data_IF_653787981443
#
_entry.id   IF_653787981443
#
_cell.length_a   1.000
_cell.length_b   1.000
_cell.length_c   1.000
_cell.angle_alpha   90.00
_cell.angle_beta   90.00
_cell.angle_gamma   90.00
#
_symmetry.space_group_name_H-M   'P 1'
#
loop_
_entity.id
_entity.type
_entity.pdbx_description
1 polymer ?
#
# COMPACT_ATOMS: atom_id res chain seq x y z
N UNK A 1 9.51 -3.67 -30.69
CA UNK A 1 10.16 -3.40 -29.51
C UNK A 1 10.32 -1.38 -29.76
N UNK A 2 9.20 -0.84 -30.27
CA UNK A 2 9.37 0.07 -30.03
C UNK A 2 8.57 1.14 -29.55
N UNK A 3 9.08 2.13 -29.43
CA UNK A 3 8.13 3.63 -28.59
C UNK A 3 7.74 3.05 -26.78
N UNK A 4 8.45 3.43 -26.44
CA UNK A 4 8.00 3.58 -24.63
C UNK A 4 8.92 4.97 -24.58
N UNK A 5 8.32 6.23 -24.65
CA UNK A 5 8.56 7.16 -24.61
C UNK A 5 9.63 7.38 -23.61
N UNK A 6 10.77 8.05 -23.24
CA UNK A 6 11.13 8.03 -22.22
C UNK A 6 10.65 8.57 -21.27
N UNK A 7 9.42 9.48 -21.42
CA UNK A 7 8.94 10.07 -19.90
C UNK A 7 8.04 8.64 -20.18
N UNK A 8 6.77 8.17 -20.71
CA UNK A 8 6.43 6.76 -19.81
C UNK A 8 7.08 5.70 -19.38
N UNK A 9 8.45 5.45 -19.33
CA UNK A 9 9.27 4.72 -18.66
C UNK A 9 9.33 5.65 -17.19
N UNK A 10 9.41 7.19 -17.46
CA UNK A 10 9.45 7.22 -15.72
C UNK A 10 8.27 7.42 -15.04
N UNK A 11 7.22 7.50 -16.05
CA UNK A 11 6.05 7.76 -15.30
C UNK A 11 5.59 6.81 -14.83
N UNK A 12 5.86 5.66 -15.09
CA UNK A 12 5.96 3.45 -14.60
C UNK A 12 6.40 3.96 -13.72
N UNK A 13 7.68 4.40 -13.82
CA UNK A 13 8.42 4.43 -12.38
C UNK A 13 7.69 5.15 -10.87
N UNK A 14 7.40 6.34 -11.94
CA UNK A 14 6.66 6.80 -10.94
C UNK A 14 5.55 5.82 -10.36
N UNK A 15 4.60 5.76 -11.12
CA UNK A 15 3.36 4.87 -10.36
C UNK A 15 3.99 3.51 -10.16
N UNK A 16 5.23 2.86 -9.88
CA UNK A 16 5.28 1.95 -9.68
C UNK A 16 5.91 2.02 -7.78
N UNK A 17 6.51 3.31 -7.64
CA UNK A 17 6.87 3.41 -6.81
C UNK A 17 6.04 4.24 -5.67
N UNK A 18 4.85 5.18 -6.14
CA UNK A 18 4.01 5.88 -5.29
C UNK A 18 2.67 5.37 -5.49
N UNK A 19 2.17 4.85 -6.83
CA UNK A 19 1.35 3.65 -6.19
C UNK A 19 1.36 2.22 -5.73
N UNK A 20 2.27 1.89 -5.62
CA UNK A 20 2.71 0.59 -4.67
C UNK A 20 2.56 1.04 -3.27
N UNK A 21 3.31 2.21 -2.95
CA UNK A 21 3.65 2.67 -1.65
C UNK A 21 2.32 3.13 -0.81
N UNK A 22 1.67 4.01 -2.10
CA UNK A 22 0.45 4.36 -1.40
C UNK A 22 -0.74 3.19 -1.22
N UNK A 23 -0.82 2.43 -1.91
CA UNK A 23 -1.77 0.98 -2.01
C UNK A 23 -1.57 -0.03 -0.87
N UNK A 24 -0.06 0.16 -0.25
CA UNK A 24 0.28 -0.87 0.77
C UNK A 24 0.04 0.40 1.85
N UNK A 25 0.45 1.67 2.37
CA UNK A 25 -0.33 2.62 3.26
C UNK A 25 -1.79 2.30 3.42
N UNK A 26 -2.60 1.90 2.07
CA UNK A 26 -4.06 2.40 2.32
C UNK A 26 -4.34 0.84 3.15
N UNK A 27 -3.76 -0.22 2.44
CA UNK A 27 -4.39 -1.65 2.82
C UNK A 27 -3.68 -1.68 4.44
N UNK A 28 -3.06 -1.16 5.09
CA UNK A 28 -2.65 -1.55 6.39
C UNK A 28 -3.73 -0.58 7.02
N UNK A 29 -3.65 0.57 6.65
CA UNK A 29 -4.13 1.62 7.39
C UNK A 29 -5.66 1.39 7.73
N UNK A 30 -6.85 0.76 6.61
CA UNK A 30 -8.31 0.48 6.32
C UNK A 30 -7.91 -0.55 7.19
N UNK A 31 -7.69 -1.91 6.96
CA UNK A 31 -6.94 -2.61 7.62
C UNK A 31 -7.14 -1.79 9.47
N UNK A 32 -6.31 -1.52 9.86
CA UNK A 32 -6.17 -0.90 11.44
C UNK A 32 -7.65 -0.24 11.39
N UNK A 33 -7.97 0.52 11.27
CA UNK A 33 -9.33 1.83 11.11
C UNK A 33 -10.28 0.63 11.27
N UNK A 34 -10.45 -0.61 10.11
CA UNK A 34 -12.23 -1.48 10.40
C UNK A 34 -11.89 -1.98 11.44
N UNK A 35 -10.63 -2.51 11.67
CA UNK A 35 -10.59 -3.90 12.93
C UNK A 35 -11.03 -2.63 14.02
N UNK A 36 -10.74 -1.66 14.25
CA UNK A 36 -11.32 -0.86 15.53
C UNK A 36 -13.15 -0.36 15.61
N UNK A 37 -13.19 -0.04 14.33
CA UNK A 37 -14.63 0.76 13.92
C UNK A 37 -15.78 -0.43 14.12
N UNK A 38 -15.52 -1.63 12.57
CA UNK A 38 -16.64 -2.01 11.41
C UNK A 38 -16.50 -3.87 12.17
N UNK A 39 -15.62 -4.31 12.65
CA UNK A 39 -16.27 -5.65 13.03
C UNK A 39 -15.20 -6.03 11.60
N UNK A 40 -14.56 -7.28 12.30
CA UNK A 40 -13.50 -8.29 11.50
C UNK A 40 -14.08 -8.48 10.03
N UNK A 41 -15.18 -8.83 9.61
CA UNK A 41 -15.37 -9.37 8.55
C UNK A 41 -15.73 -8.47 6.98
N UNK A 42 -16.19 -7.11 7.43
CA UNK A 42 -16.03 -5.96 6.74
C UNK A 42 -14.78 -5.42 6.77
N UNK A 43 -14.09 -5.35 7.36
CA UNK A 43 -12.83 -4.95 7.21
C UNK A 43 -12.04 -5.65 6.33
N UNK A 44 -12.16 -7.05 6.61
CA UNK A 44 -11.54 -8.12 5.62
C UNK A 44 -12.02 -7.98 4.17
N UNK A 45 -13.27 -7.85 4.17
CA UNK A 45 -14.06 -7.38 2.69
C UNK A 45 -13.36 -6.00 2.18
N UNK A 46 -13.40 -4.86 3.14
CA UNK A 46 -12.58 -3.44 2.84
C UNK A 46 -11.13 -3.72 1.92
N UNK A 47 -10.34 -4.69 3.01
CA UNK A 47 -9.08 -4.55 2.36
C UNK A 47 -8.64 -5.39 1.55
N UNK A 48 -9.64 -6.73 0.89
CA UNK A 48 -9.02 -7.57 0.23
C UNK A 48 -9.22 -6.58 -1.73
N UNK A 49 -9.40 -6.12 -1.64
CA UNK A 49 -9.44 -4.70 -2.80
C UNK A 49 -7.90 -4.71 -2.72
N UNK A 50 -7.16 -3.84 -1.74
CA UNK A 50 -5.66 -3.53 -2.43
C UNK A 50 -4.91 -5.16 -2.21
N UNK A 51 -5.43 -5.83 -2.04
CA UNK A 51 -4.64 -7.10 -2.49
C UNK A 51 -4.91 -7.83 -4.23
N UNK A 52 -5.60 -6.97 -4.49
CA UNK A 52 -5.99 -6.99 -6.12
C UNK A 52 -4.79 -6.85 -7.14
N UNK A 53 -4.77 -5.42 -6.82
CA UNK A 53 -3.00 -4.64 -7.15
C UNK A 53 -1.73 -5.92 -7.17
N UNK A 54 -1.31 -6.04 -6.20
CA UNK A 54 0.31 -7.34 -6.09
C UNK A 54 -0.34 -8.28 -6.36
N UNK A 55 -1.68 -9.29 -6.67
CA UNK A 55 -2.22 -10.40 -6.96
C UNK A 55 -1.87 -10.29 -8.80
N UNK A 56 -2.23 -9.46 -8.96
CA UNK A 56 -2.45 -8.68 -10.74
C UNK A 56 -0.95 -8.44 -10.97
N UNK A 57 0.34 -7.87 -10.06
CA UNK A 57 1.47 -7.97 -10.23
C UNK A 57 2.38 -9.14 -10.63
N UNK A 58 2.01 -10.35 -9.53
CA UNK A 58 2.47 -11.41 -9.49
C UNK A 58 1.53 -12.03 -11.18
N UNK A 59 0.74 -12.04 -11.12
CA UNK A 59 0.09 -12.95 -12.59
C UNK A 59 0.93 -12.36 -13.44
N UNK A 60 1.19 -11.13 -13.98
CA UNK A 60 1.84 -10.42 -15.14
C UNK A 60 3.35 -10.72 -14.58
N UNK A 61 4.16 -10.95 -13.41
CA UNK A 61 5.32 -11.59 -13.92
C UNK A 61 5.53 -13.01 -14.99
N UNK A 62 4.34 -13.74 -14.19
CA UNK A 62 4.32 -15.51 -14.83
C UNK A 62 3.99 -14.85 -16.47
N UNK A 63 3.20 -14.19 -16.92
CA UNK A 63 3.09 -13.67 -18.05
C UNK A 63 4.46 -12.84 -18.93
N UNK A 64 5.46 -12.78 -18.50
CA UNK A 64 6.25 -12.18 -19.41
C UNK A 64 5.96 -11.04 -20.08
N UNK A 65 5.35 -10.38 -19.90
CA UNK A 65 4.82 -9.00 -20.61
C UNK A 65 5.87 -8.04 -20.61
N UNK A 66 7.03 -8.23 -20.40
CA UNK A 66 8.34 -7.29 -20.60
C UNK A 66 8.57 -6.22 -19.55
N UNK A 67 7.37 -6.17 -18.58
CA UNK A 67 7.44 -5.04 -17.54
C UNK A 67 8.01 -5.79 -16.17
N UNK A 68 8.88 -6.54 -15.98
CA UNK A 68 8.94 -7.33 -15.26
C UNK A 68 9.63 -6.65 -14.21
N UNK A 69 10.48 -5.62 -14.53
CA UNK A 69 11.32 -4.26 -13.59
C UNK A 69 9.96 -3.60 -13.06
N UNK A 70 9.26 -3.08 -13.59
CA UNK A 70 7.83 -2.50 -13.19
C UNK A 70 7.20 -3.13 -12.08
N UNK A 71 6.82 -4.30 -12.12
CA UNK A 71 6.02 -5.69 -10.94
C UNK A 71 6.73 -5.34 -9.52
N UNK A 72 7.94 -5.73 -10.21
CA UNK A 72 9.06 -6.05 -8.85
C UNK A 72 9.22 -5.00 -8.09
N UNK A 73 9.34 -3.37 -8.84
CA UNK A 73 9.26 -2.19 -7.95
C UNK A 73 8.02 -2.07 -7.63
N UNK A 74 6.93 -2.68 -7.89
CA UNK A 74 5.52 -2.21 -7.50
C UNK A 74 5.39 -3.23 -6.03
N UNK A 75 5.90 -4.57 -6.26
CA UNK A 75 5.63 -5.19 -5.21
C UNK A 75 6.48 -4.88 -4.17
N UNK A 76 7.70 -4.32 -4.53
CA UNK A 76 8.99 -3.54 -3.30
C UNK A 76 8.16 -2.98 -2.34
N UNK A 77 7.82 -1.83 -3.08
CA UNK A 77 7.11 -0.39 -2.78
C UNK A 77 5.91 -0.67 -2.05
N UNK A 78 4.86 -1.55 -2.65
CA UNK A 78 3.37 -2.02 -2.00
C UNK A 78 4.16 -2.37 -0.18
N UNK A 79 5.06 -3.24 -0.31
CA UNK A 79 5.72 -4.35 1.06
C UNK A 79 5.94 -3.14 1.87
N UNK A 80 7.09 -2.21 1.53
CA UNK A 80 7.27 -1.11 2.26
C UNK A 80 6.32 -0.47 2.84
N UNK A 81 5.09 -0.13 1.51
CA UNK A 81 4.04 0.91 2.70
C UNK A 81 3.01 0.24 3.74
N UNK A 82 3.20 -1.31 3.49
CA UNK A 82 2.42 -2.41 4.28
C UNK A 82 3.49 -2.19 5.93
N UNK A 83 4.91 -2.73 5.67
CA UNK A 83 5.88 -1.95 6.74
C UNK A 83 5.57 -0.61 7.23
N UNK A 84 5.78 0.46 6.55
CA UNK A 84 5.82 1.35 7.28
C UNK A 84 4.43 1.75 8.32
N UNK A 85 3.44 1.75 7.57
CA UNK A 85 1.98 2.02 7.94
C UNK A 85 1.96 0.89 9.28
N UNK A 86 2.49 0.48 9.90
CA UNK A 86 2.74 -0.46 10.83
C UNK A 86 3.63 0.04 11.96
N UNK A 87 3.99 0.86 11.51
CA UNK A 87 5.23 1.61 12.45
C UNK A 87 4.77 3.01 12.76
N UNK A 88 3.81 3.76 11.69
CA UNK A 88 3.22 4.82 12.72
C UNK A 88 2.44 4.45 13.04
N UNK A 89 1.04 3.47 12.99
CA UNK A 89 0.29 3.00 13.94
C UNK A 89 0.78 3.33 15.57
N UNK A 90 2.03 3.12 15.93
CA UNK A 90 2.11 2.25 17.37
C UNK A 90 2.71 3.73 17.95
N UNK A 91 3.09 5.08 17.34
CA UNK A 91 3.06 6.30 18.00
C UNK A 91 2.12 7.61 18.01
N UNK A 92 1.02 7.57 17.38
CA UNK A 92 0.20 8.33 18.02
C UNK A 92 -0.92 8.42 19.05
N UNK A 93 -1.12 7.06 19.73
CA UNK A 93 -1.97 6.80 20.70
C UNK A 93 -1.49 6.59 21.89
N UNK A 94 -0.36 7.87 22.17
CA UNK A 94 0.17 8.01 23.76
C UNK A 94 -1.48 9.01 23.51
N UNK A 95 -2.19 9.14 24.76
CA UNK A 95 -3.04 10.12 25.15
C UNK A 95 -2.19 11.42 25.52
N UNK A 96 -2.84 12.43 24.42
CA UNK A 96 -2.18 13.65 25.55
C UNK A 96 -2.44 13.97 27.00
N UNK A 97 -1.34 13.67 27.72
CA UNK A 97 -0.95 14.04 28.91
C UNK A 97 -1.46 15.16 29.46
N UNK A 98 -1.37 15.78 28.83
CA UNK A 98 -1.83 17.52 28.84
C UNK A 98 -3.49 18.04 28.86
N UNK A 99 -3.91 16.64 28.47
CA UNK A 99 -5.95 17.42 28.93
C UNK A 99 -6.27 16.50 30.03
N UNK A 100 -5.87 16.74 30.93
CA UNK A 100 -6.13 16.49 32.63
C UNK A 100 -7.15 17.66 32.85
N UNK A 101 -8.00 18.06 32.68
CA UNK A 101 -8.69 19.18 33.44
C UNK A 101 -8.41 18.95 34.76
N UNK A 102 -7.38 19.90 35.80
CA UNK A 102 -7.10 20.27 36.80
C UNK A 102 -8.65 20.13 37.39
N UNK A 103 -9.21 19.07 38.64
CA UNK A 103 -10.00 19.37 39.63
C UNK A 103 -9.91 20.99 40.24
#
# INVERSE_FOLDING_TARGET
>A
MDKFSTVGVILLLILAIVGGYMTGLFAAGLYELGKRRLGKLLTVMLNLVFYIVPAWALISIVKEDGLLFFYVLLLVFYFLGIHDSKQTSVGENKPDKNYEPYD
#
